data_IF_867335225876
#
_entry.id   IF_867335225876
#
_cell.length_a   1.000
_cell.length_b   1.000
_cell.length_c   1.000
_cell.angle_alpha   90.00
_cell.angle_beta   90.00
_cell.angle_gamma   90.00
#
_symmetry.space_group_name_H-M   'P 1'
#
loop_
_entity.id
_entity.type
_entity.pdbx_description
1 polymer ?
#
# COMPACT_ATOMS: atom_id res chain seq x y z
N UNK A 1 16.28 5.89 -26.79
CA UNK A 1 16.38 6.07 -25.51
C UNK A 1 14.79 6.14 -24.77
N UNK A 2 14.32 7.65 -24.96
CA UNK A 2 13.35 7.88 -24.60
C UNK A 2 11.75 7.39 -24.89
N UNK A 3 11.97 6.99 -26.15
CA UNK A 3 10.92 6.32 -27.33
C UNK A 3 10.64 5.16 -26.74
N UNK A 4 11.54 4.09 -26.47
CA UNK A 4 11.21 2.28 -25.76
C UNK A 4 10.93 2.65 -24.73
N UNK A 5 11.31 3.84 -23.43
CA UNK A 5 10.59 3.69 -22.15
C UNK A 5 8.83 4.29 -22.71
N UNK A 6 8.36 4.75 -23.08
CA UNK A 6 7.26 5.11 -24.06
C UNK A 6 6.26 3.95 -24.16
N UNK A 7 6.88 3.16 -25.29
CA UNK A 7 6.20 2.14 -25.73
C UNK A 7 6.44 0.94 -24.64
N UNK A 8 6.73 0.48 -23.60
CA UNK A 8 6.88 -0.09 -23.01
C UNK A 8 5.98 0.02 -21.70
N UNK A 9 5.63 1.59 -21.13
CA UNK A 9 4.91 2.45 -20.63
C UNK A 9 3.24 2.05 -21.28
N UNK A 10 3.36 2.74 -22.71
CA UNK A 10 1.98 2.06 -23.13
C UNK A 10 1.43 0.84 -23.44
N UNK A 11 2.41 -0.11 -23.99
CA UNK A 11 2.27 -1.89 -23.47
C UNK A 11 1.46 -2.27 -21.95
N UNK A 12 1.74 -1.51 -21.10
CA UNK A 12 1.34 -2.01 -19.45
C UNK A 12 -0.01 -0.96 -19.65
N UNK A 13 -0.22 0.49 -19.82
CA UNK A 13 -1.07 1.14 -19.98
C UNK A 13 -2.37 0.68 -20.86
N UNK A 14 -2.07 -0.15 -21.93
CA UNK A 14 -3.11 -0.43 -22.80
C UNK A 14 -3.66 -1.54 -22.61
N UNK A 15 -3.94 -1.96 -21.64
CA UNK A 15 -4.15 -3.30 -21.76
C UNK A 15 -5.04 -3.50 -20.03
N UNK A 16 -5.08 -3.11 -18.82
CA UNK A 16 -5.53 -2.76 -17.61
C UNK A 16 -5.87 -1.36 -17.07
N UNK A 17 -7.39 -0.94 -16.86
CA UNK A 17 -8.14 0.14 -16.78
C UNK A 17 -7.54 0.72 -15.40
N UNK A 18 -7.36 -0.82 -13.99
CA UNK A 18 -6.87 -0.48 -12.99
C UNK A 18 -5.81 -0.18 -12.92
N UNK A 19 -4.55 -0.48 -13.55
CA UNK A 19 -3.66 0.22 -13.49
C UNK A 19 -3.36 1.26 -14.10
N UNK A 20 -4.01 1.83 -14.97
CA UNK A 20 -4.52 3.55 -15.15
C UNK A 20 -5.15 4.20 -14.11
N UNK A 21 -5.86 3.51 -13.30
CA UNK A 21 -6.32 4.34 -12.23
C UNK A 21 -5.22 4.59 -11.31
N UNK A 22 -4.60 3.34 -11.13
CA UNK A 22 -3.55 3.72 -9.86
C UNK A 22 -2.47 4.73 -10.55
N UNK A 23 -2.35 4.86 -11.98
CA UNK A 23 -1.34 5.86 -12.16
C UNK A 23 -2.13 6.84 -12.05
N UNK A 24 -3.28 7.25 -12.35
CA UNK A 24 -3.74 9.14 -12.24
C UNK A 24 -4.14 9.22 -11.11
N UNK A 25 -4.31 8.17 -10.23
CA UNK A 25 -4.10 9.10 -8.71
C UNK A 25 -3.00 8.68 -7.84
N UNK A 26 -2.69 9.97 -7.63
CA UNK A 26 -1.25 9.55 -6.61
C UNK A 26 -1.62 9.28 -5.43
N UNK A 27 -2.34 9.49 -4.70
CA UNK A 27 -2.90 9.10 -3.57
C UNK A 27 -3.73 7.96 -3.24
N UNK A 28 -4.53 7.14 -4.09
CA UNK A 28 -4.57 5.45 -4.13
C UNK A 28 -2.38 4.72 -4.33
N UNK A 29 -1.89 5.38 -5.30
CA UNK A 29 -0.40 5.07 -5.61
C UNK A 29 0.14 4.82 -4.63
N UNK A 30 0.09 6.22 -3.94
CA UNK A 30 0.97 6.48 -2.38
C UNK A 30 0.11 5.21 -1.11
N UNK A 31 -0.96 5.27 -1.08
CA UNK A 31 -2.02 4.08 -0.51
C UNK A 31 -1.65 2.61 -0.80
N UNK A 32 -1.52 2.18 -1.69
CA UNK A 32 -0.87 0.64 -2.11
C UNK A 32 0.54 0.44 -2.09
N UNK A 33 1.32 1.15 -2.28
CA UNK A 33 3.05 1.58 -1.96
C UNK A 33 3.07 1.17 -0.69
N UNK A 34 2.51 1.86 0.38
CA UNK A 34 2.43 2.32 1.86
C UNK A 34 2.41 0.69 2.25
N UNK A 35 0.90 0.18 1.78
CA UNK A 35 0.82 -1.30 2.12
C UNK A 35 1.91 -2.07 2.29
N UNK A 36 2.36 -2.10 0.29
CA UNK A 36 3.34 -3.12 0.19
C UNK A 36 4.46 -2.91 0.59
N UNK A 37 4.87 -1.94 1.37
CA UNK A 37 5.89 -1.26 2.00
C UNK A 37 6.00 -2.48 3.19
N UNK A 38 4.92 -2.56 3.99
CA UNK A 38 4.07 -2.90 5.32
C UNK A 38 4.78 -4.73 4.89
N UNK A 39 4.40 -5.14 3.88
CA UNK A 39 4.49 -6.60 3.52
C UNK A 39 6.25 -6.44 3.63
N UNK A 40 7.08 -5.59 2.89
CA UNK A 40 8.64 -5.47 3.04
C UNK A 40 9.57 -5.23 4.02
N UNK A 41 8.88 -5.19 5.17
CA UNK A 41 9.15 -3.89 6.35
C UNK A 41 10.53 -4.92 7.05
N UNK A 42 10.51 -6.22 6.81
CA UNK A 42 11.60 -7.17 7.49
C UNK A 42 12.65 -7.46 6.39
N UNK A 43 12.10 -7.57 5.30
CA UNK A 43 13.47 -7.75 3.86
C UNK A 43 12.77 -9.03 3.84
N UNK A 44 11.81 -9.96 4.18
CA UNK A 44 10.92 -10.67 3.56
C UNK A 44 9.95 -11.04 3.30
N UNK A 45 9.36 -11.49 2.07
CA UNK A 45 7.90 -11.52 2.00
C UNK A 45 7.06 -12.68 2.19
N UNK A 46 6.07 -12.74 3.20
CA UNK A 46 5.18 -13.97 4.04
C UNK A 46 4.11 -14.38 3.16
N UNK A 47 3.86 -15.32 2.80
CA UNK A 47 2.39 -15.96 2.47
C UNK A 47 1.10 -15.13 2.74
N UNK A 48 1.29 -15.20 3.66
CA UNK A 48 -0.24 -14.30 4.72
C UNK A 48 -0.54 -13.48 4.83
N UNK A 49 0.57 -12.35 4.93
CA UNK A 49 0.90 -11.05 4.29
C UNK A 49 1.02 -10.64 3.12
N UNK A 50 1.53 -11.49 2.20
CA UNK A 50 1.26 -10.97 0.81
C UNK A 50 -0.70 -11.61 0.32
N UNK A 51 -1.32 -12.72 0.96
CA UNK A 51 -2.75 -13.02 0.57
C UNK A 51 -3.11 -12.15 1.36
N UNK A 52 -2.96 -11.31 2.53
CA UNK A 52 -3.92 -10.02 3.40
C UNK A 52 -4.03 -9.24 1.95
N UNK A 53 -2.84 -8.55 1.75
CA UNK A 53 -2.84 -7.29 0.97
C UNK A 53 -3.52 -7.31 -0.51
N UNK A 54 -3.26 -8.71 -1.19
CA UNK A 54 -4.45 -9.00 -1.96
C UNK A 54 -5.61 -8.67 -2.09
N UNK A 55 -5.74 -9.29 -0.84
CA UNK A 55 -7.35 -9.21 -0.38
C UNK A 55 -7.77 -8.23 -0.38
N UNK A 56 -7.00 -7.02 0.67
CA UNK A 56 -7.39 -5.66 0.59
C UNK A 56 -7.23 -4.96 -0.67
N UNK A 57 -6.42 -5.17 -1.46
CA UNK A 57 -6.76 -4.52 -2.76
C UNK A 57 -7.66 -5.02 -3.57
N UNK A 58 -8.72 -5.90 -3.20
CA UNK A 58 -9.28 -6.30 -4.04
C UNK A 58 -10.84 -5.71 -2.88
N UNK A 59 -10.85 -5.84 -1.95
CA UNK A 59 -11.74 -5.37 -1.03
C UNK A 59 -12.22 -4.04 -1.20
N UNK A 60 -11.12 -3.09 -0.74
CA UNK A 60 -11.27 -1.54 -0.74
C UNK A 60 -10.72 -0.90 -2.11
N UNK A 61 -10.25 -1.14 -2.96
CA UNK A 61 -9.86 -0.76 -4.05
C UNK A 61 -10.23 -1.12 -5.21
N UNK A 62 -10.85 -2.41 -5.54
CA UNK A 62 -11.15 -2.87 -6.68
C UNK A 62 -10.32 -3.40 -7.79
N UNK A 63 -9.10 -4.06 -7.08
CA UNK A 63 -7.45 -4.60 -7.34
C UNK A 63 -8.38 -6.29 -7.84
N UNK A 64 -8.56 -6.86 -8.07
CA UNK A 64 -9.01 -8.17 -8.54
C UNK A 64 -7.09 -8.70 -8.87
N UNK A 65 -7.61 -10.18 -8.71
CA UNK A 65 -5.80 -10.66 -8.66
C UNK A 65 -5.28 -10.63 -10.29
N UNK A 66 -5.66 -10.63 -11.33
CA UNK A 66 -5.53 -10.70 -11.81
C UNK A 66 -4.50 -9.38 -12.09
N UNK A 67 -5.13 -8.11 -12.14
CA UNK A 67 -4.79 -6.87 -12.16
C UNK A 67 -3.45 -6.73 -10.96
N UNK A 68 -3.61 -7.25 -9.87
CA UNK A 68 -2.64 -7.10 -8.75
C UNK A 68 -1.15 -6.99 -9.08
N UNK A 69 -1.04 -7.96 -9.76
CA UNK A 69 0.63 -8.00 -10.13
C UNK A 69 0.96 -7.28 -11.19
N UNK A 70 0.00 -6.47 -11.84
CA UNK A 70 0.59 -5.49 -13.17
C UNK A 70 0.71 -4.26 -12.21
N UNK A 71 -0.38 -3.69 -11.43
CA UNK A 71 -0.62 -2.75 -10.07
C UNK A 71 0.93 -2.66 -9.66
N UNK A 72 1.39 -4.16 -9.36
CA UNK A 72 2.68 -4.41 -7.92
C UNK A 72 3.71 -3.79 -8.80
N UNK A 73 3.92 -4.19 -10.20
CA UNK A 73 5.09 -3.94 -11.08
C UNK A 73 5.03 -2.46 -11.39
N UNK A 74 3.77 -2.11 -11.98
CA UNK A 74 3.74 -0.81 -12.21
C UNK A 74 3.99 0.50 -11.16
N UNK A 75 3.94 0.06 -10.01
CA UNK A 75 4.58 0.61 -8.56
C UNK A 75 6.02 0.61 -8.61
N UNK A 76 6.22 -0.84 -8.70
CA UNK A 76 7.87 -1.10 -8.26
C UNK A 76 8.41 -0.19 -9.48
N UNK A 77 7.96 -0.26 -10.57
CA UNK A 77 9.08 0.70 -11.94
C UNK A 77 8.81 2.24 -11.83
N UNK A 78 7.44 2.64 -11.06
CA UNK A 78 7.45 4.09 -11.19
C UNK A 78 6.89 4.98 -9.96
N UNK A 79 6.26 3.88 -8.77
CA UNK A 79 6.24 4.47 -7.59
C UNK A 79 7.79 4.76 -6.47
N UNK A 80 8.92 4.47 -6.82
CA UNK A 80 10.07 5.31 -6.58
C UNK A 80 10.77 6.71 -6.64
N UNK A 81 9.35 7.30 -7.52
CA UNK A 81 9.12 8.68 -6.87
C UNK A 81 9.20 9.35 -6.44
N UNK A 82 7.98 8.48 -5.19
CA UNK A 82 7.49 8.92 -4.41
C UNK A 82 8.00 8.36 -2.78
N UNK A 83 8.82 8.94 -2.29
CA UNK A 83 9.20 8.87 -0.70
C UNK A 83 8.03 8.39 -0.06
N UNK A 84 8.79 7.84 0.99
CA UNK A 84 7.67 7.17 1.94
C UNK A 84 7.30 8.36 2.50
N UNK A 85 8.12 9.88 3.00
CA UNK A 85 7.53 10.93 3.46
C UNK A 85 6.86 11.55 2.43
N UNK A 86 6.58 12.13 1.25
CA UNK A 86 5.37 11.87 0.24
C UNK A 86 4.01 11.59 0.59
N UNK A 87 3.93 10.68 0.67
CA UNK A 87 3.42 9.46 0.47
C UNK A 87 2.52 9.89 1.99
N UNK A 88 3.39 9.91 3.06
CA UNK A 88 2.95 10.22 4.55
C UNK A 88 2.46 11.47 4.65
N UNK A 89 2.96 12.65 3.33
CA UNK A 89 2.14 13.79 3.47
C UNK A 89 0.87 14.11 2.94
N UNK A 90 0.82 13.30 1.79
CA UNK A 90 -0.69 12.99 1.56
C UNK A 90 -1.80 12.56 2.49
N UNK A 91 -1.52 11.31 3.11
CA UNK A 91 -2.38 11.14 3.78
C UNK A 91 -2.65 11.88 4.82
N UNK A 92 -1.57 13.16 5.24
CA UNK A 92 -2.26 13.72 6.69
C UNK A 92 -3.49 15.16 6.28
N UNK A 93 -3.62 15.02 4.72
CA UNK A 93 -4.66 15.51 3.88
C UNK A 93 -6.17 14.76 4.30
N UNK A 94 -6.12 13.51 4.73
CA UNK A 94 -7.67 12.84 4.38
C UNK A 94 -8.13 13.24 5.80
N UNK A 95 -9.47 12.86 5.76
CA UNK A 95 -10.44 12.65 6.14
C UNK A 95 -9.91 11.24 7.34
N UNK A 96 -10.06 11.81 8.85
CA UNK A 96 -9.91 10.99 9.94
C UNK A 96 -10.13 9.75 9.83
N UNK A 97 -11.50 9.13 9.41
CA UNK A 97 -12.27 8.11 9.37
C UNK A 97 -11.25 7.16 7.91
N UNK A 98 -10.18 7.90 6.65
CA UNK A 98 -10.01 7.23 6.03
C UNK A 98 -8.61 6.86 6.42
N UNK A 99 -8.06 8.10 7.09
CA UNK A 99 -6.37 7.67 7.57
C UNK A 99 -6.60 6.33 8.65
N UNK A 100 -7.98 5.82 9.71
CA UNK A 100 -8.31 5.18 10.51
C UNK A 100 -7.99 3.64 10.00
N UNK A 101 -8.73 3.63 8.71
CA UNK A 101 -9.43 2.56 7.51
C UNK A 101 -7.41 2.02 7.06
N UNK A 102 -6.78 3.22 6.35
CA UNK A 102 -5.40 3.24 5.82
C UNK A 102 -4.64 2.29 7.05
N UNK A 103 -4.71 3.20 8.20
CA UNK A 103 -3.99 2.30 9.71
C UNK A 103 -4.86 0.67 9.92
N UNK A 104 -5.72 0.40 10.00
CA UNK A 104 -6.10 -0.95 9.96
C UNK A 104 -5.93 -1.78 8.70
N UNK A 105 -5.78 -1.33 7.45
CA UNK A 105 -4.91 -2.36 6.62
C UNK A 105 -3.62 -2.95 7.16
N UNK A 106 -3.05 -1.35 7.31
CA UNK A 106 -0.97 -1.99 7.88
C UNK A 106 -1.33 -2.43 8.68
N UNK A 107 -2.21 -2.30 10.08
CA UNK A 107 -1.92 -3.36 11.05
C UNK A 107 -2.36 -5.18 10.21
N UNK A 108 -3.55 -5.12 9.51
CA UNK A 108 -3.84 -6.56 9.40
C UNK A 108 -2.96 -7.41 8.45
N UNK A 109 -2.18 -6.43 7.73
CA UNK A 109 -1.26 -7.21 6.74
C UNK A 109 -0.13 -7.45 7.79
N UNK A 110 0.50 -6.43 8.93
CA UNK A 110 1.71 -6.31 9.66
C UNK A 110 0.74 -8.01 10.87
N UNK A 111 -0.36 -8.30 10.76
CA UNK A 111 -0.83 -9.28 11.89
C UNK A 111 -1.20 -10.17 11.01
N UNK A 112 -0.83 -10.66 10.03
CA UNK A 112 -1.27 -11.54 8.78
C UNK A 112 -0.95 -12.98 9.40
N UNK A 113 0.43 -13.12 9.62
CA UNK A 113 1.32 -14.42 10.19
C UNK A 113 1.67 -13.85 12.07
N UNK A 114 1.96 -15.27 12.49
CA UNK A 114 1.46 -15.05 13.86
C UNK A 114 3.25 -14.30 14.65
N UNK A 115 3.79 -13.65 13.52
CA UNK A 115 5.19 -13.51 13.91
C UNK A 115 5.09 -11.84 13.66
N UNK A 116 4.49 -10.90 14.40
CA UNK A 116 4.66 -9.89 14.07
C UNK A 116 6.49 -9.50 14.66
N UNK A 117 7.25 -8.66 13.61
CA UNK A 117 8.50 -8.66 14.03
C UNK A 117 8.91 -6.65 14.30
N UNK A 118 9.80 -6.80 14.80
CA UNK A 118 10.02 -5.35 15.21
C UNK A 118 10.27 -4.71 14.19
N UNK A 119 10.33 -4.29 12.96
CA UNK A 119 10.77 -3.98 11.41
C UNK A 119 9.15 -3.21 11.58
N UNK A 120 7.97 -4.31 11.19
CA UNK A 120 6.52 -3.66 11.21
C UNK A 120 6.16 -3.31 12.18
N UNK A 121 6.57 -3.36 13.37
CA UNK A 121 5.92 -2.85 14.38
C UNK A 121 6.91 -1.66 14.65
N UNK A 122 7.91 -0.83 14.05
CA UNK A 122 8.17 0.53 14.08
C UNK A 122 7.53 1.18 13.15
N UNK A 123 7.54 0.32 11.88
CA UNK A 123 6.54 1.02 10.54
C UNK A 123 5.53 1.45 10.46
N UNK A 124 4.75 0.57 11.32
CA UNK A 124 3.33 1.01 11.73
C UNK A 124 2.76 1.75 12.74
N UNK A 125 4.17 2.13 13.88
CA UNK A 125 4.44 2.85 14.67
C UNK A 125 4.36 4.52 14.41
N UNK A 126 5.45 4.18 13.41
CA UNK A 126 5.70 5.70 12.65
C UNK A 126 4.52 6.02 12.20
N UNK A 127 4.21 5.58 11.00
CA UNK A 127 3.06 5.50 10.26
C UNK A 127 1.57 5.85 11.53
N UNK A 128 1.16 5.90 12.31
CA UNK A 128 0.33 6.02 13.18
C UNK A 128 0.78 7.49 13.50
N UNK A 129 1.68 7.58 14.20
CA UNK A 129 2.26 9.28 14.50
C UNK A 129 2.16 10.07 13.50
N UNK A 130 2.49 10.01 11.82
CA UNK A 130 2.35 10.43 11.15
C UNK A 130 1.06 11.02 10.72
N UNK A 131 -0.08 10.01 10.22
CA UNK A 131 -1.58 10.09 10.65
C UNK A 131 -2.55 10.52 11.51
N UNK A 132 -1.77 11.06 12.74
CA UNK A 132 -2.01 11.37 14.08
C UNK A 132 -3.21 10.70 14.74
N UNK A 133 -2.91 9.42 14.45
CA UNK A 133 -4.35 8.23 15.30
C UNK A 133 -3.31 7.71 16.57
N UNK A 134 -4.08 7.81 17.47
CA UNK A 134 -4.02 6.71 18.80
C UNK A 134 -4.34 5.32 17.91
N UNK A 135 -3.05 4.36 18.78
CA UNK A 135 -3.40 3.19 18.42
C UNK A 135 -4.75 2.28 19.01
N UNK A 136 -5.26 2.52 20.01
CA UNK A 136 -6.73 2.41 20.63
C UNK A 136 -8.05 2.56 19.22
N UNK A 137 -7.51 3.13 18.21
CA UNK A 137 -8.60 3.93 17.23
C UNK A 137 -8.72 2.31 15.83
N UNK A 138 -7.21 1.88 16.06
CA UNK A 138 -6.89 1.08 14.76
C UNK A 138 -7.17 -0.37 15.42
N UNK A 139 -6.44 -0.72 16.32
CA UNK A 139 -6.80 -2.07 17.19
C UNK A 139 -8.06 -1.97 17.56
N UNK A 140 -9.26 -3.04 17.32
CA UNK A 140 -10.32 -2.91 18.12
C UNK A 140 -9.52 -3.52 19.36
N UNK A 141 -9.54 -2.69 20.66
CA UNK A 141 -9.48 -3.62 21.52
C UNK A 141 -10.03 -5.07 21.98
N UNK A 142 -9.07 -6.19 22.24
CA UNK A 142 -9.96 -7.14 22.74
C UNK A 142 -10.65 -6.67 24.49
N UNK A 143 -12.10 -7.07 23.71
CA UNK A 143 -12.89 -6.78 25.31
C UNK A 143 -12.72 -8.48 25.69
#
# INVERSE_FOLDING_TARGET
>A
MALELFSKVRELFEGDPVVRKVADDPALSAEILLLFRMVLADGEVDEAELETLRRICADAFGIDGESFGNVMRYLQDYGYETTTAQALAIFRGYPHERRVELARHLAEIAKADDELNQQEVRLLARTLEVLRLDPHEVVPGEA
#
